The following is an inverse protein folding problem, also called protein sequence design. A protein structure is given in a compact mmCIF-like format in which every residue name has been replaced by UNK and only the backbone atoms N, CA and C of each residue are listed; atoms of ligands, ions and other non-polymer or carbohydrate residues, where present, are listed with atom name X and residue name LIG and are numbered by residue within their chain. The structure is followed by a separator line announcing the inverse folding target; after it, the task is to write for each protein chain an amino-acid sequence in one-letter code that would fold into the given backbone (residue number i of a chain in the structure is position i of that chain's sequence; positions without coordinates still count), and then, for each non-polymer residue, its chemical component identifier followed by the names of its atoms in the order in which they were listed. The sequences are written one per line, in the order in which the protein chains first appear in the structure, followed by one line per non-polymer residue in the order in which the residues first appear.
data_IF_407108060903
#
_entry.id   IF_407108060903
#
_cell.length_a   1.000
_cell.length_b   1.000
_cell.length_c   1.000
_cell.angle_alpha   90.00
_cell.angle_beta   90.00
_cell.angle_gamma   90.00
#
_symmetry.space_group_name_H-M   'P 1'
#
loop_
_entity.id
_entity.type
_entity.pdbx_description
1 polymer ?
#
# COMPACT_ATOMS: atom_id res chain seq x y z
N UNK A 1 -44.02 25.29 -58.01
CA UNK A 1 -43.49 25.78 -56.55
C UNK A 1 -43.73 24.92 -55.46
N UNK A 2 -43.29 23.98 -54.81
CA UNK A 2 -42.84 23.32 -53.77
C UNK A 2 -41.82 23.79 -52.80
N UNK A 3 -42.64 24.58 -51.83
CA UNK A 3 -42.11 25.01 -50.75
C UNK A 3 -41.32 24.33 -49.65
N UNK A 4 -39.96 24.30 -49.80
CA UNK A 4 -39.22 23.91 -48.94
C UNK A 4 -38.85 24.09 -47.46
N UNK A 5 -39.87 23.16 -47.01
CA UNK A 5 -39.94 23.90 -45.12
C UNK A 5 -38.06 23.77 -44.51
N UNK A 6 -38.10 24.70 -44.28
CA UNK A 6 -37.00 24.70 -43.06
C UNK A 6 -37.16 24.58 -41.86
N UNK A 7 -36.24 22.60 -41.87
CA UNK A 7 -36.31 22.41 -40.50
C UNK A 7 -35.76 23.29 -39.79
N UNK A 8 -36.65 23.65 -38.27
CA UNK A 8 -36.07 23.93 -37.56
C UNK A 8 -35.40 23.38 -36.92
N UNK A 9 -34.39 24.27 -36.16
CA UNK A 9 -33.23 23.46 -35.51
C UNK A 9 -33.79 22.52 -34.47
N UNK A 10 -34.90 23.31 -33.74
CA UNK A 10 -36.20 22.31 -32.85
C UNK A 10 -36.25 21.14 -33.18
N UNK A 11 -37.19 20.60 -34.59
CA UNK A 11 -37.51 19.91 -35.09
C UNK A 11 -36.27 18.70 -35.24
N UNK A 12 -35.46 18.90 -35.84
CA UNK A 12 -34.33 18.21 -35.44
C UNK A 12 -33.67 17.91 -34.58
N UNK A 13 -33.29 18.55 -33.03
CA UNK A 13 -32.88 17.82 -32.07
C UNK A 13 -34.45 16.95 -31.88
N UNK A 14 -35.84 17.43 -31.67
CA UNK A 14 -36.85 16.50 -31.36
C UNK A 14 -36.59 15.38 -31.80
N UNK A 15 -36.28 15.31 -33.34
CA UNK A 15 -36.27 13.89 -34.00
C UNK A 15 -35.10 13.60 -33.77
N UNK A 16 -33.73 13.62 -33.61
CA UNK A 16 -32.75 13.15 -32.86
C UNK A 16 -32.49 12.73 -31.46
N UNK A 17 -34.03 13.32 -30.55
CA UNK A 17 -34.54 12.56 -29.43
C UNK A 17 -35.19 11.65 -29.37
N UNK A 18 -36.35 11.56 -30.25
CA UNK A 18 -36.41 10.32 -30.29
C UNK A 18 -36.26 9.02 -30.71
N UNK A 19 -35.27 9.42 -32.12
CA UNK A 19 -34.35 8.22 -32.23
C UNK A 19 -33.56 7.77 -31.50
N UNK A 20 -32.71 8.70 -30.36
CA UNK A 20 -31.76 8.23 -29.34
C UNK A 20 -32.04 7.29 -28.56
N UNK A 21 -33.36 7.08 -28.20
CA UNK A 21 -34.30 5.92 -27.57
C UNK A 21 -34.84 4.20 -28.68
N UNK A 22 -34.56 4.73 -29.79
CA UNK A 22 -34.58 3.43 -30.64
C UNK A 22 -33.13 2.72 -30.80
N UNK A 23 -32.34 3.50 -30.79
CA UNK A 23 -30.59 2.86 -31.03
C UNK A 23 -30.47 2.38 -29.78
N UNK A 24 -31.47 2.21 -28.63
CA UNK A 24 -30.89 1.24 -27.31
C UNK A 24 -29.63 1.41 -26.99
N UNK A 25 -28.69 0.35 -27.07
CA UNK A 25 -27.54 0.19 -26.18
C UNK A 25 -26.27 0.81 -27.26
N UNK A 26 -26.41 1.90 -27.68
CA UNK A 26 -25.74 2.74 -28.57
C UNK A 26 -24.17 2.54 -28.01
N UNK A 27 -24.32 3.24 -26.99
CA UNK A 27 -23.03 3.28 -25.70
C UNK A 27 -21.72 1.91 -25.87
N UNK A 28 -22.91 0.95 -25.27
CA UNK A 28 -22.06 -0.42 -25.20
C UNK A 28 -22.01 -0.69 -26.42
N UNK A 29 -22.66 -0.73 -27.59
CA UNK A 29 -21.96 -1.84 -28.85
C UNK A 29 -20.75 -0.91 -29.44
N UNK A 30 -20.58 1.07 -29.41
CA UNK A 30 -19.41 1.97 -29.32
C UNK A 30 -18.26 1.00 -28.85
N UNK A 31 -18.76 0.92 -27.13
CA UNK A 31 -17.58 0.75 -26.11
C UNK A 31 -17.04 -0.68 -26.65
N UNK A 32 -17.80 -1.84 -27.15
CA UNK A 32 -17.44 -3.22 -27.56
C UNK A 32 -16.89 -3.23 -29.18
N UNK A 33 -16.85 -2.61 -30.11
CA UNK A 33 -16.46 -2.29 -31.08
C UNK A 33 -15.02 -1.72 -30.87
N UNK A 34 -14.44 -0.75 -30.24
CA UNK A 34 -13.56 -0.47 -29.63
C UNK A 34 -12.73 -1.07 -29.03
N UNK A 35 -13.22 -1.84 -27.93
CA UNK A 35 -12.01 -2.86 -27.06
C UNK A 35 -11.86 -3.95 -28.22
N UNK A 36 -12.69 -4.47 -29.00
CA UNK A 36 -12.66 -5.62 -29.88
C UNK A 36 -11.50 -5.23 -30.67
N UNK A 37 -11.34 -3.89 -31.61
CA UNK A 37 -10.35 -3.40 -32.55
C UNK A 37 -9.53 -2.75 -31.86
N UNK A 38 -8.68 -2.74 -30.67
CA UNK A 38 -7.86 -2.46 -29.60
C UNK A 38 -7.22 -3.89 -29.19
N UNK A 39 -7.92 -5.10 -29.11
CA UNK A 39 -7.70 -6.30 -28.69
C UNK A 39 -6.83 -6.87 -30.18
N UNK A 40 -7.45 -6.89 -30.98
CA UNK A 40 -6.68 -7.35 -32.57
C UNK A 40 -5.68 -6.64 -32.74
N UNK A 41 -5.90 -4.96 -32.74
CA UNK A 41 -4.29 -4.33 -33.07
C UNK A 41 -3.63 -5.05 -31.74
N UNK A 42 -3.41 -5.02 -30.75
CA UNK A 42 -2.76 -5.67 -29.33
C UNK A 42 -1.84 -6.81 -29.63
N UNK A 43 -3.28 -8.21 -30.04
CA UNK A 43 -2.27 -9.29 -30.68
C UNK A 43 -1.73 -9.16 -31.74
N UNK A 44 -1.29 -8.31 -33.18
CA UNK A 44 -1.08 -8.58 -33.37
C UNK A 44 0.71 -7.57 -33.73
N UNK A 45 0.40 -7.05 -32.24
CA UNK A 45 1.56 -6.55 -32.32
C UNK A 45 2.75 -6.70 -31.32
N UNK A 46 1.87 -7.69 -30.17
CA UNK A 46 2.31 -8.09 -28.84
C UNK A 46 2.58 -9.60 -29.19
N UNK A 47 4.32 -10.11 -29.23
CA UNK A 47 4.43 -11.17 -29.41
C UNK A 47 4.98 -11.76 -27.90
N UNK A 48 4.34 -12.42 -27.30
CA UNK A 48 4.57 -13.44 -26.08
C UNK A 48 5.18 -14.21 -26.28
N UNK A 49 6.49 -14.11 -26.09
CA UNK A 49 7.73 -15.70 -25.73
C UNK A 49 6.52 -16.13 -24.99
N UNK A 50 6.84 -17.48 -25.57
CA UNK A 50 6.27 -18.41 -24.62
C UNK A 50 7.25 -19.27 -23.83
N UNK A 51 7.41 -18.71 -22.66
CA UNK A 51 7.79 -18.90 -21.18
C UNK A 51 7.57 -19.92 -20.93
N UNK A 52 7.20 -21.21 -21.30
CA UNK A 52 6.45 -22.55 -21.01
C UNK A 52 6.87 -23.41 -19.74
N UNK A 53 7.94 -22.35 -18.92
CA UNK A 53 8.88 -22.92 -17.44
C UNK A 53 8.39 -22.15 -16.52
N UNK A 54 9.02 -20.64 -16.58
CA UNK A 54 8.88 -19.83 -15.35
C UNK A 54 7.21 -19.61 -14.92
N UNK A 55 6.52 -19.18 -16.02
CA UNK A 55 5.09 -18.91 -16.19
C UNK A 55 4.25 -19.88 -15.49
N UNK A 56 4.67 -21.12 -15.55
CA UNK A 56 3.99 -22.80 -14.64
C UNK A 56 4.11 -22.55 -13.14
N UNK A 57 5.51 -22.37 -12.70
CA UNK A 57 5.81 -22.18 -11.32
C UNK A 57 5.07 -21.21 -10.73
N UNK A 58 4.98 -20.04 -10.93
CA UNK A 58 4.22 -18.69 -10.99
C UNK A 58 2.53 -19.26 -10.81
N UNK A 59 2.29 -19.02 -11.89
CA UNK A 59 0.88 -20.24 -11.40
C UNK A 59 0.65 -20.69 -10.66
N UNK A 60 1.38 -21.75 -10.66
CA UNK A 60 1.22 -22.87 -9.47
C UNK A 60 1.15 -22.58 -8.19
N UNK A 61 2.18 -20.80 -7.59
CA UNK A 61 1.94 -20.85 -6.79
C UNK A 61 0.96 -19.61 -6.14
N UNK A 62 0.65 -18.96 -7.44
CA UNK A 62 -0.79 -18.13 -7.21
C UNK A 62 -2.03 -19.03 -7.03
N UNK A 63 -2.18 -20.09 -7.72
CA UNK A 63 -3.06 -21.42 -7.47
C UNK A 63 -3.22 -21.70 -5.72
N UNK A 64 -1.95 -21.73 -5.25
CA UNK A 64 -2.21 -22.08 -3.81
C UNK A 64 -1.90 -21.35 -2.88
N UNK A 65 -1.19 -20.19 -3.40
CA UNK A 65 -1.62 -19.12 -2.40
C UNK A 65 -3.07 -18.17 -2.47
N UNK A 66 -3.83 -17.85 -3.73
CA UNK A 66 -5.07 -17.35 -4.02
C UNK A 66 -5.86 -18.56 -4.10
N UNK A 67 -5.89 -19.97 -3.26
CA UNK A 67 -7.12 -21.16 -2.74
C UNK A 67 -7.41 -20.43 -1.55
N UNK A 68 -8.83 -20.71 -2.14
CA UNK A 68 -10.13 -20.39 -1.04
C UNK A 68 -9.93 -20.96 0.34
N UNK A 69 -9.26 -22.08 0.51
CA UNK A 69 -9.15 -22.73 1.85
C UNK A 69 -7.31 -22.44 1.79
N UNK A 70 -6.51 -22.45 0.89
CA UNK A 70 -4.94 -22.67 1.82
C UNK A 70 -4.61 -21.01 1.90
N UNK A 71 -5.22 -20.23 1.04
CA UNK A 71 -5.03 -18.85 1.34
C UNK A 71 -4.77 -18.41 2.22
N UNK A 72 -5.55 -18.58 3.73
CA UNK A 72 -5.88 -17.88 4.90
C UNK A 72 -4.72 -18.75 5.55
N UNK A 73 -4.62 -20.27 5.99
CA UNK A 73 -3.52 -20.48 6.79
C UNK A 73 -2.03 -20.24 5.91
N UNK A 74 -1.73 -19.80 4.82
CA UNK A 74 -0.57 -19.14 4.38
C UNK A 74 -0.31 -18.08 4.67
N UNK A 75 -1.20 -17.40 4.55
CA UNK A 75 -1.20 -15.73 4.69
C UNK A 75 -1.06 -16.00 6.46
N UNK A 76 -1.36 -16.81 7.03
CA UNK A 76 -0.80 -16.56 8.68
C UNK A 76 0.14 -17.22 9.34
N UNK A 77 0.75 -18.01 8.28
CA UNK A 77 1.88 -18.95 8.78
C UNK A 77 2.95 -17.78 7.86
N UNK A 78 2.82 -16.92 7.17
CA UNK A 78 3.98 -15.85 6.29
C UNK A 78 4.00 -14.63 7.11
N UNK A 79 2.91 -14.41 7.68
CA UNK A 79 2.33 -13.67 9.05
C UNK A 79 3.44 -13.62 10.26
N UNK A 80 2.67 -14.75 10.49
CA UNK A 80 3.79 -15.38 12.14
C UNK A 80 5.26 -15.26 11.64
N UNK A 81 5.59 -15.87 10.33
CA UNK A 81 7.25 -15.96 9.96
C UNK A 81 7.65 -14.17 10.03
N UNK A 82 7.10 -13.28 9.33
CA UNK A 82 7.20 -12.07 9.49
C UNK A 82 7.07 -11.05 10.60
N UNK A 83 6.08 -11.87 11.69
CA UNK A 83 6.32 -11.47 13.08
C UNK A 83 7.37 -12.04 14.27
N UNK A 84 7.85 -13.12 13.93
CA UNK A 84 8.82 -14.19 14.34
C UNK A 84 10.20 -13.21 14.55
N UNK A 85 10.43 -13.12 12.86
CA UNK A 85 11.52 -12.23 12.20
C UNK A 85 11.56 -11.22 12.98
N UNK A 86 10.71 -10.08 12.66
CA UNK A 86 10.32 -8.80 13.69
C UNK A 86 10.67 -8.66 14.94
N UNK A 87 10.17 -9.66 15.87
CA UNK A 87 10.72 -9.71 17.14
C UNK A 87 11.81 -10.23 17.57
N UNK A 88 12.57 -11.35 17.03
CA UNK A 88 13.80 -11.43 17.29
C UNK A 88 14.59 -10.82 16.82
N UNK A 89 14.80 -10.19 15.71
CA UNK A 89 15.20 -8.78 14.68
C UNK A 89 15.09 -7.51 15.62
N UNK A 90 13.84 -7.87 16.16
CA UNK A 90 14.17 -5.70 16.31
C UNK A 90 14.95 -5.83 17.91
N UNK A 91 14.85 -6.85 18.75
CA UNK A 91 16.07 -6.94 20.16
C UNK A 91 17.15 -6.70 20.25
N UNK A 92 17.84 -6.45 18.57
CA UNK A 92 19.22 -6.12 18.55
C UNK A 92 19.10 -4.12 18.27
N UNK A 93 18.33 -4.15 17.68
CA UNK A 93 18.46 -2.59 16.96
C UNK A 93 17.95 -2.03 18.39
N UNK A 94 17.07 -2.65 19.11
CA UNK A 94 16.43 -1.72 20.47
C UNK A 94 17.52 -2.11 21.30
N UNK A 95 18.24 -2.90 21.39
CA UNK A 95 19.00 -3.10 22.52
C UNK A 95 20.22 -2.09 22.47
N UNK A 96 20.57 -1.72 20.99
CA UNK A 96 21.00 -0.54 20.74
C UNK A 96 20.77 1.21 21.13
N UNK A 97 19.43 0.86 20.99
CA UNK A 97 18.63 2.34 21.12
C UNK A 97 18.74 2.89 22.62
N UNK A 98 18.21 1.10 23.59
CA UNK A 98 18.81 1.44 25.19
C UNK A 98 19.41 1.80 25.13
N UNK A 99 20.61 1.16 25.10
CA UNK A 99 22.47 1.59 25.18
C UNK A 99 22.69 3.38 24.88
N UNK A 100 22.00 3.39 23.96
CA UNK A 100 22.56 4.95 23.37
C UNK A 100 21.73 6.05 24.47
N UNK A 101 20.26 5.95 24.39
CA UNK A 101 19.38 7.02 24.75
C UNK A 101 19.03 6.65 26.64
N UNK A 102 18.92 5.47 27.01
CA UNK A 102 19.16 5.52 28.15
C UNK A 102 20.35 4.99 28.77
N UNK A 103 21.45 4.33 28.27
CA UNK A 103 23.17 3.94 28.47
C UNK A 103 23.54 5.34 28.90
N UNK A 104 23.78 6.13 27.79
CA UNK A 104 24.12 7.20 27.41
C UNK A 104 24.21 8.60 27.53
N UNK A 105 22.61 8.57 26.84
CA UNK A 105 22.20 9.99 26.74
C UNK A 105 21.22 10.78 28.36
N UNK A 106 20.41 9.36 28.84
CA UNK A 106 19.76 9.78 30.28
C UNK A 106 20.87 10.47 30.90
N UNK A 107 21.91 9.36 31.29
CA UNK A 107 22.92 10.09 32.31
C UNK A 107 23.91 11.66 32.18
N UNK A 108 24.33 11.80 30.82
CA UNK A 108 24.58 13.03 30.61
C UNK A 108 23.94 14.20 30.24
N UNK A 109 22.64 14.04 30.67
CA UNK A 109 21.18 14.96 30.34
C UNK A 109 21.64 15.19 32.41
N UNK A 110 21.35 14.15 33.29
CA UNK A 110 21.75 14.44 34.67
C UNK A 110 22.93 15.16 35.25
N UNK A 111 23.94 15.09 34.59
CA UNK A 111 25.07 15.72 34.66
C UNK A 111 25.35 16.99 34.01
N UNK A 112 24.87 17.20 32.98
CA UNK A 112 24.30 18.88 32.36
C UNK A 112 23.57 19.47 33.21
N UNK A 113 22.50 19.08 33.87
CA UNK A 113 21.08 19.30 34.78
C UNK A 113 22.23 19.90 36.06
N UNK A 114 22.72 18.59 36.08
CA UNK A 114 23.41 19.14 37.98
C UNK A 114 24.71 20.23 37.01
N UNK A 115 25.35 20.66 36.58
CA UNK A 115 26.32 21.85 35.78
C UNK A 115 25.31 22.95 36.18
N UNK A 116 24.24 22.83 35.35
CA UNK A 116 23.13 24.37 35.34
C UNK A 116 22.83 24.50 36.41
N UNK A 117 22.72 23.82 37.69
CA UNK A 117 22.13 23.89 39.10
C UNK A 117 20.33 24.01 38.45
N UNK A 118 20.36 23.08 37.77
CA UNK A 118 18.58 22.91 37.68
C UNK A 118 17.87 22.35 38.71
N UNK A 119 16.86 23.27 39.19
CA UNK A 119 15.73 22.45 40.37
C UNK A 119 15.64 21.20 40.43
N UNK A 120 15.76 20.36 41.33
CA UNK A 120 15.49 18.69 41.37
C UNK A 120 14.15 18.27 40.88
N UNK A 121 13.08 19.05 41.51
CA UNK A 121 11.20 18.92 40.63
C UNK A 121 11.36 19.21 39.11
N UNK A 122 12.03 20.11 38.56
CA UNK A 122 11.74 20.28 36.93
C UNK A 122 13.06 19.12 36.21
N UNK A 123 14.24 18.80 36.93
CA UNK A 123 15.37 17.50 36.37
C UNK A 123 13.99 16.32 36.38
N UNK A 124 13.96 16.03 37.50
CA UNK A 124 12.73 14.59 37.78
C UNK A 124 11.86 14.80 36.73
N UNK A 125 10.51 15.79 36.82
CA UNK A 125 9.97 15.84 35.56
C UNK A 125 10.10 15.83 34.16
N UNK A 126 11.08 16.45 33.55
CA UNK A 126 11.82 16.35 32.48
C UNK A 126 12.60 15.00 31.92
N UNK A 127 13.77 14.62 32.82
CA UNK A 127 14.42 13.58 32.78
C UNK A 127 13.86 12.16 32.92
N UNK A 128 13.54 11.87 34.18
CA UNK A 128 13.19 10.83 34.82
C UNK A 128 11.21 10.69 33.69
N UNK A 129 10.71 11.65 34.03
CA UNK A 129 9.11 11.75 33.64
C UNK A 129 9.53 11.50 32.21
N UNK A 130 9.20 12.71 31.33
CA UNK A 130 9.53 12.91 29.82
C UNK A 130 10.37 12.18 29.13
N UNK A 131 11.67 12.59 29.42
CA UNK A 131 12.56 11.90 28.29
C UNK A 131 12.63 10.67 28.29
N UNK A 132 12.60 9.52 29.80
CA UNK A 132 13.11 7.86 29.97
C UNK A 132 11.89 7.41 29.54
N UNK A 133 10.67 7.99 29.25
CA UNK A 133 9.49 7.13 28.79
C UNK A 133 9.56 7.50 27.23
N UNK A 134 9.44 8.61 27.07
CA UNK A 134 9.84 8.84 25.28
C UNK A 134 10.71 7.79 25.32
N UNK A 135 11.86 7.59 25.18
CA UNK A 135 13.13 6.78 24.96
C UNK A 135 12.76 5.93 24.91
N UNK A 136 12.21 5.18 26.13
CA UNK A 136 11.90 3.66 26.68
C UNK A 136 10.87 3.17 25.04
N UNK A 137 9.96 3.82 25.20
CA UNK A 137 8.61 4.00 24.33
C UNK A 137 9.69 3.85 22.80
N UNK A 138 10.49 4.46 22.36
CA UNK A 138 10.95 5.03 20.85
C UNK A 138 11.68 3.99 20.91
N UNK A 139 12.81 3.11 21.86
CA UNK A 139 13.55 2.35 21.92
C UNK A 139 12.79 0.68 21.48
N UNK A 140 11.48 0.55 22.06
CA UNK A 140 10.74 -0.84 22.41
C UNK A 140 10.02 -0.49 21.03
N UNK A 141 9.47 0.53 20.54
CA UNK A 141 8.21 0.16 19.31
C UNK A 141 9.19 0.59 18.18
N UNK A 142 9.67 1.61 18.27
CA UNK A 142 10.31 2.03 16.88
C UNK A 142 10.98 0.61 15.78
N UNK A 143 11.74 0.07 16.64
CA UNK A 143 12.71 -1.38 15.72
C UNK A 143 12.19 -2.30 15.12
N UNK A 144 10.84 -2.73 15.22
CA UNK A 144 9.56 -3.71 15.53
C UNK A 144 9.03 -3.10 13.98
N UNK A 145 8.44 -1.66 14.01
CA UNK A 145 8.29 -1.43 12.89
C UNK A 145 9.00 -0.83 12.12
N UNK A 146 10.58 -0.68 12.18
CA UNK A 146 11.32 -0.38 11.06
C UNK A 146 11.44 -1.88 9.92
N UNK A 147 11.58 -2.98 11.12
CA UNK A 147 11.83 -4.35 9.99
C UNK A 147 10.47 -4.53 9.92
N UNK A 148 9.40 -4.53 10.10
CA UNK A 148 7.87 -4.89 9.95
C UNK A 148 7.27 -4.41 8.35
N UNK A 149 7.70 -2.84 8.66
CA UNK A 149 7.25 -2.19 7.49
C UNK A 149 8.02 -2.71 5.93
N UNK A 150 9.22 -3.10 5.91
CA UNK A 150 9.55 -3.16 4.72
C UNK A 150 9.83 -4.81 3.91
N UNK A 151 9.32 -6.16 5.30
CA UNK A 151 9.36 -6.80 5.05
C UNK A 151 7.96 -7.18 4.38
N UNK A 152 6.47 -6.49 4.90
CA UNK A 152 5.52 -6.68 4.85
C UNK A 152 5.10 -5.82 3.05
N UNK A 153 6.00 -4.92 3.09
CA UNK A 153 5.98 -4.06 1.48
C UNK A 153 6.42 -5.66 0.19
N UNK A 154 7.68 -5.77 0.85
CA UNK A 154 8.05 -7.00 -0.11
C UNK A 154 7.42 -8.34 -0.01
N UNK A 155 6.47 -8.51 0.60
CA UNK A 155 5.35 -9.40 0.96
C UNK A 155 4.37 -8.98 -0.15
N UNK A 156 3.76 -7.81 0.36
CA UNK A 156 2.33 -7.33 -0.87
C UNK A 156 3.01 -7.09 -1.94
N UNK A 157 3.86 -6.78 -2.65
CA UNK A 157 5.05 -6.68 -4.02
C UNK A 157 4.62 -8.01 -4.34
#
# INVERSE_FOLDING_TARGET
MAEQAELTIEEILAEAQQLRWQVGDFHDKVMEVNYAEAAAIADTVVRRPEQAARYNLDQTIDRLVTSRLWGFPIMLLLFALVFWITIVGANYPSAILMELLIGRVYPFLHVAADWLHVPLWLSGLLIDGMYLTTAWVVAVMLPPMAIFFPLFTLLED
#
